data_IF_277175877711
#
_entry.id   IF_277175877711
#
_cell.length_a   1.000
_cell.length_b   1.000
_cell.length_c   1.000
_cell.angle_alpha   90.00
_cell.angle_beta   90.00
_cell.angle_gamma   90.00
#
_symmetry.space_group_name_H-M   'P 1'
#
loop_
_entity.id
_entity.type
_entity.pdbx_description
1 polymer ?
#
# COMPACT_ATOMS: atom_id res chain seq x y z
N UNK A 1 -20.79 -14.36 2.77
CA UNK A 1 -20.05 -13.03 3.45
C UNK A 1 -20.33 -12.35 4.44
N UNK A 2 -19.36 -11.16 4.88
CA UNK A 2 -19.16 -11.30 6.40
C UNK A 2 -19.93 -9.80 6.12
N UNK A 3 -20.66 -9.27 7.93
CA UNK A 3 -21.11 -8.36 8.08
C UNK A 3 -19.86 -7.75 8.52
N UNK A 4 -19.49 -6.17 7.80
CA UNK A 4 -19.19 -4.96 8.26
C UNK A 4 -17.72 -5.24 7.76
N UNK A 5 -17.54 -6.41 6.71
CA UNK A 5 -15.96 -6.16 5.95
C UNK A 5 -16.73 -5.51 4.70
N UNK A 6 -15.95 -4.87 4.01
CA UNK A 6 -15.73 -4.34 2.89
C UNK A 6 -15.77 -5.41 1.51
N UNK A 7 -16.71 -6.15 1.05
CA UNK A 7 -16.45 -6.81 -0.30
C UNK A 7 -15.36 -6.58 -1.06
N UNK A 8 -15.03 -5.54 -1.35
CA UNK A 8 -13.66 -5.21 -1.93
C UNK A 8 -12.61 -6.03 -1.48
N UNK A 9 -12.77 -6.36 -0.06
CA UNK A 9 -11.17 -7.20 0.65
C UNK A 9 -11.78 -8.99 0.58
N UNK A 10 -10.68 -9.23 -0.63
CA UNK A 10 -11.11 -10.92 -1.00
C UNK A 10 -10.73 -11.41 0.33
N UNK A 11 -11.12 -13.11 0.41
CA UNK A 11 -10.48 -13.64 1.46
C UNK A 11 -9.29 -13.79 1.41
N UNK A 12 -8.08 -14.08 0.72
CA UNK A 12 -6.86 -13.70 0.33
C UNK A 12 -5.76 -12.75 0.87
N UNK A 13 -6.34 -11.70 0.11
CA UNK A 13 -6.11 -10.15 0.69
C UNK A 13 -6.08 -10.02 2.25
N UNK A 14 -7.69 -10.49 3.04
CA UNK A 14 -7.97 -10.44 4.62
C UNK A 14 -7.21 -11.01 5.23
N UNK A 15 -6.74 -12.27 4.73
CA UNK A 15 -6.16 -13.41 5.21
C UNK A 15 -4.50 -12.82 5.39
N UNK A 16 -3.64 -11.97 4.52
CA UNK A 16 -2.66 -11.44 4.30
C UNK A 16 -2.22 -10.73 5.67
N UNK A 17 -3.67 -9.59 5.61
CA UNK A 17 -3.97 -8.27 6.16
C UNK A 17 -3.79 -9.02 7.92
N UNK A 18 -4.64 -10.39 8.05
CA UNK A 18 -4.61 -10.81 9.86
C UNK A 18 -3.23 -11.61 9.95
N UNK A 19 -2.36 -12.28 8.74
CA UNK A 19 -1.13 -12.98 9.21
C UNK A 19 0.16 -11.58 9.54
N UNK A 20 0.10 -10.03 9.25
CA UNK A 20 1.05 -9.53 9.12
C UNK A 20 1.01 -9.28 11.06
N UNK A 21 2.46 -9.21 11.21
CA UNK A 21 2.74 -8.37 12.39
C UNK A 21 3.13 -7.21 12.26
N UNK A 22 3.51 -7.14 13.54
CA UNK A 22 4.14 -5.11 13.90
C UNK A 22 5.24 -5.62 13.01
N UNK A 23 5.57 -4.45 11.90
CA UNK A 23 6.78 -3.68 11.26
C UNK A 23 6.52 -4.45 9.88
N UNK A 24 5.51 -5.38 9.87
CA UNK A 24 5.68 -6.30 8.31
C UNK A 24 5.16 -5.36 7.52
N UNK A 25 5.56 -4.97 5.98
CA UNK A 25 5.10 -4.14 5.06
C UNK A 25 4.13 -5.18 3.92
N UNK A 26 3.53 -4.09 3.70
CA UNK A 26 2.59 -4.29 2.34
C UNK A 26 2.65 -3.77 1.30
N UNK A 27 2.95 -4.35 0.09
CA UNK A 27 2.95 -3.29 -1.17
C UNK A 27 1.67 -3.11 -2.38
N UNK A 28 0.91 -1.97 -2.14
CA UNK A 28 0.18 -2.05 -3.13
C UNK A 28 0.52 -1.10 -4.59
N UNK A 29 0.79 -2.27 -5.50
CA UNK A 29 1.25 -1.81 -6.68
C UNK A 29 0.31 -1.81 -7.46
N UNK A 30 0.85 -0.85 -8.59
CA UNK A 30 0.36 -0.43 -10.04
C UNK A 30 0.16 -1.40 -10.91
N UNK A 31 -0.99 -1.29 -12.14
CA UNK A 31 -0.92 -2.45 -13.30
C UNK A 31 0.30 -2.62 -13.47
N UNK A 32 1.18 -1.60 -13.73
CA UNK A 32 2.67 -1.85 -14.24
C UNK A 32 3.53 -2.35 -13.35
N UNK A 33 3.65 -2.25 -12.52
CA UNK A 33 4.35 -2.89 -11.41
C UNK A 33 4.57 -4.57 -11.71
N UNK A 34 5.96 -5.21 -11.38
CA UNK A 34 6.87 -6.55 -11.49
C UNK A 34 5.94 -7.24 -10.11
N UNK A 35 4.90 -7.06 -10.06
CA UNK A 35 4.19 -7.47 -8.76
C UNK A 35 4.59 -8.94 -8.79
N UNK A 36 4.76 -10.01 -9.69
CA UNK A 36 4.68 -11.50 -9.87
C UNK A 36 6.30 -11.72 -9.55
N UNK A 37 6.86 -10.73 -10.01
CA UNK A 37 8.22 -10.84 -9.81
C UNK A 37 9.32 -11.22 -8.29
N UNK A 38 8.44 -9.88 -8.12
CA UNK A 38 9.06 -9.29 -6.72
C UNK A 38 8.16 -9.94 -5.15
N UNK A 39 7.43 -9.94 -5.56
CA UNK A 39 6.11 -10.59 -4.26
C UNK A 39 6.80 -11.97 -3.75
N UNK A 40 7.14 -12.00 -1.94
CA UNK A 40 6.90 -13.29 -1.76
C UNK A 40 5.58 -13.51 -1.50
N UNK A 41 4.91 -12.75 -1.07
CA UNK A 41 3.13 -13.15 -1.21
C UNK A 41 2.77 -12.48 -2.16
N UNK A 42 1.99 -12.97 -2.86
CA UNK A 42 0.89 -12.17 -4.07
C UNK A 42 -0.19 -12.40 -3.83
N UNK A 43 -0.94 -11.16 -3.92
CA UNK A 43 -2.38 -10.90 -4.18
C UNK A 43 -2.43 -10.24 -5.03
N UNK A 44 -4.12 -10.89 -5.89
CA UNK A 44 -4.44 -9.92 -6.94
C UNK A 44 -5.87 -9.27 -6.97
N UNK A 45 -5.40 -8.13 -7.10
CA UNK A 45 -6.76 -7.77 -7.22
C UNK A 45 -7.00 -6.68 -8.42
N UNK A 46 -6.69 -7.70 -9.45
CA UNK A 46 -6.75 -6.54 -10.99
C UNK A 46 -8.04 -5.63 -11.11
N UNK A 47 -9.05 -5.96 -10.69
CA UNK A 47 -10.46 -5.21 -10.93
C UNK A 47 -10.16 -4.19 -10.46
N UNK A 48 -9.35 -3.44 -9.66
CA UNK A 48 -9.71 -2.40 -8.37
C UNK A 48 -8.49 -1.50 -8.43
N UNK A 49 -8.77 -0.55 -7.90
CA UNK A 49 -7.78 0.75 -7.82
C UNK A 49 -7.33 0.76 -6.52
N UNK A 50 -6.11 1.65 -6.35
CA UNK A 50 -5.32 1.65 -5.04
C UNK A 50 -6.05 2.11 -3.65
N UNK A 51 -6.87 3.82 -4.22
CA UNK A 51 -7.33 4.56 -2.95
C UNK A 51 -8.69 3.52 -2.77
N UNK A 52 -9.32 2.90 -3.40
CA UNK A 52 -10.84 1.93 -2.87
C UNK A 52 -10.17 0.86 -2.10
N UNK A 53 -8.97 0.21 -2.28
CA UNK A 53 -8.29 -0.78 -1.46
C UNK A 53 -7.53 -0.19 -0.79
N UNK A 54 -6.90 0.85 -0.71
CA UNK A 54 -6.51 1.57 0.84
C UNK A 54 -7.00 2.06 2.02
N UNK A 55 -8.48 2.62 1.12
CA UNK A 55 -9.37 2.69 2.29
C UNK A 55 -10.24 1.79 2.85
N UNK A 56 -10.60 0.78 2.44
CA UNK A 56 -10.57 -0.64 2.88
C UNK A 56 -9.74 -1.06 4.21
N UNK A 57 -8.55 -0.92 3.51
CA UNK A 57 -7.63 -1.96 3.77
C UNK A 57 -7.45 -1.20 5.42
N UNK A 58 -7.44 0.23 5.79
CA UNK A 58 -7.16 1.03 6.57
C UNK A 58 -8.42 0.64 7.51
N UNK A 59 -9.27 0.44 7.23
CA UNK A 59 -10.15 0.02 8.44
C UNK A 59 -9.58 -0.93 9.03
N UNK A 60 -8.66 -1.66 8.96
CA UNK A 60 -8.01 -2.58 9.88
C UNK A 60 -6.92 -2.74 9.84
N UNK A 61 -6.30 -2.32 9.35
CA UNK A 61 -4.54 -2.78 9.57
C UNK A 61 -4.23 -1.05 10.09
N UNK A 62 -3.54 -1.06 11.16
CA UNK A 62 -3.18 0.13 11.86
C UNK A 62 -1.49 0.17 11.82
N UNK A 63 -1.66 1.50 11.19
CA UNK A 63 -0.03 2.05 10.64
C UNK A 63 0.92 1.93 11.82
N UNK A 64 1.80 1.69 12.05
CA UNK A 64 2.64 2.03 12.55
C UNK A 64 3.38 3.47 13.26
N UNK A 65 3.21 3.37 14.64
CA UNK A 65 3.32 4.65 15.08
C UNK A 65 4.73 4.96 15.81
N UNK A 66 5.64 3.49 15.51
CA UNK A 66 6.86 3.67 15.78
C UNK A 66 7.93 4.22 14.91
N UNK A 67 7.43 4.42 13.93
CA UNK A 67 7.70 4.69 12.56
C UNK A 67 7.70 6.07 12.17
N UNK A 68 8.37 7.27 11.80
CA UNK A 68 7.59 8.81 11.92
C UNK A 68 6.95 8.53 10.99
N UNK A 69 7.86 7.56 9.33
CA UNK A 69 7.03 8.08 8.26
C UNK A 69 6.64 5.96 7.78
N UNK A 70 5.67 5.72 8.46
CA UNK A 70 4.71 4.67 7.69
C UNK A 70 4.27 4.33 6.57
N UNK A 71 3.85 5.03 5.91
CA UNK A 71 4.08 5.08 4.35
C UNK A 71 4.58 5.24 3.67
N UNK A 72 5.29 4.68 2.73
CA UNK A 72 6.30 5.07 1.22
C UNK A 72 5.99 5.21 0.15
N UNK A 73 6.04 5.74 -0.93
CA UNK A 73 6.04 6.17 -2.34
C UNK A 73 6.99 5.64 -3.06
N UNK A 74 6.71 5.73 -4.10
CA UNK A 74 8.00 5.63 -5.24
C UNK A 74 8.12 7.09 -5.93
N UNK A 75 9.45 7.32 -5.33
CA UNK A 75 9.46 9.43 -5.71
C UNK A 75 9.70 9.33 -6.95
N UNK A 76 9.01 10.58 -7.79
CA UNK A 76 9.21 10.68 -8.94
C UNK A 76 10.93 10.58 -9.50
N UNK A 77 11.22 10.37 -10.70
CA UNK A 77 12.40 9.93 -11.23
C UNK A 77 13.24 11.35 -11.38
N UNK A 78 14.29 11.58 -11.09
CA UNK A 78 14.63 13.04 -11.93
C UNK A 78 14.75 13.73 -13.35
N UNK A 79 14.01 14.64 -13.62
CA UNK A 79 14.32 15.05 -15.21
C UNK A 79 12.42 14.31 -15.54
N UNK A 80 11.60 14.25 -14.68
CA UNK A 80 10.13 14.09 -14.99
C UNK A 80 9.60 14.92 -14.26
N UNK A 81 8.88 16.13 -14.65
CA UNK A 81 8.27 17.14 -14.22
C UNK A 81 6.60 16.54 -13.34
N UNK A 82 6.54 15.23 -13.82
CA UNK A 82 4.79 14.69 -13.51
C UNK A 82 4.48 15.08 -11.87
N UNK A 83 3.23 15.88 -12.09
CA UNK A 83 2.84 15.72 -10.71
C UNK A 83 1.96 14.79 -9.89
N UNK A 84 2.27 13.91 -9.03
CA UNK A 84 0.82 12.27 -8.68
C UNK A 84 0.21 13.45 -7.71
N UNK A 85 -0.96 13.60 -8.73
CA UNK A 85 -2.28 13.93 -8.33
C UNK A 85 -2.76 12.59 -6.78
N UNK A 86 -2.34 11.78 -7.46
CA UNK A 86 -3.25 10.59 -6.64
C UNK A 86 -2.22 9.99 -5.27
N UNK A 87 -1.51 10.92 -4.81
CA UNK A 87 -0.51 11.06 -3.72
C UNK A 87 -1.42 12.25 -2.41
N UNK A 88 -2.45 13.00 -2.75
CA UNK A 88 -3.11 13.59 -2.57
C UNK A 88 -4.38 13.10 -1.80
N UNK A 89 -4.60 12.09 -2.82
CA UNK A 89 -5.66 10.76 -2.60
C UNK A 89 -5.29 10.73 -1.25
N UNK A 90 -4.45 9.47 -1.40
CA UNK A 90 -3.62 8.89 -0.42
C UNK A 90 -3.39 9.68 1.02
N UNK A 91 -3.05 10.89 0.90
CA UNK A 91 -2.58 11.34 2.32
C UNK A 91 -4.70 11.76 3.16
N UNK A 92 -5.18 12.54 2.03
CA UNK A 92 -6.90 11.90 2.78
C UNK A 92 -7.44 11.07 3.29
N UNK A 93 -7.13 9.99 2.98
CA UNK A 93 -7.85 8.59 3.37
C UNK A 93 -6.60 8.09 4.53
N UNK A 94 -5.70 8.19 4.34
CA UNK A 94 -4.75 8.21 5.61
C UNK A 94 -5.44 8.48 6.74
N UNK A 95 -5.11 10.24 6.35
CA UNK A 95 -5.71 10.90 7.57
C UNK A 95 -7.12 10.88 7.99
N UNK A 96 -7.92 10.52 7.44
CA UNK A 96 -9.77 10.32 7.73
C UNK A 96 -9.21 8.76 8.33
N UNK A 97 -8.80 7.99 7.85
CA UNK A 97 -8.85 6.36 8.75
C UNK A 97 -7.67 6.47 9.62
N UNK A 98 -6.86 6.57 9.58
CA UNK A 98 -5.38 6.80 10.66
C UNK A 98 -5.16 8.39 11.85
N UNK A 99 -4.44 8.90 11.13
CA UNK A 99 -4.09 10.50 11.32
C UNK A 99 -3.22 10.91 9.98
N UNK A 100 -2.73 12.05 10.10
CA UNK A 100 -1.90 12.93 8.83
C UNK A 100 -0.76 12.12 9.52
N UNK A 101 -0.01 11.99 8.45
CA UNK A 101 1.58 11.10 8.35
C UNK A 101 2.22 11.54 6.93
N UNK A 102 3.74 12.10 7.60
CA UNK A 102 4.62 12.50 5.98
C UNK A 102 4.63 10.90 5.74
N UNK A 103 4.87 11.37 4.32
CA UNK A 103 5.06 9.99 3.51
C UNK A 103 6.45 10.17 2.83
N UNK A 104 7.11 8.95 2.86
CA UNK A 104 8.55 8.92 2.69
C UNK A 104 8.39 8.93 1.26
N UNK A 105 9.31 9.27 0.37
CA UNK A 105 9.49 9.28 -1.15
C UNK A 105 11.24 8.69 -1.53
N UNK A 106 10.57 7.34 -1.95
CA UNK A 106 11.86 6.60 -1.99
C UNK A 106 12.76 6.51 -3.49
N UNK A 107 13.83 6.37 -3.79
CA UNK A 107 13.97 6.34 -4.71
C UNK A 107 13.83 4.75 -5.24
N UNK A 108 13.57 4.99 -7.02
CA UNK A 108 13.04 3.34 -7.54
C UNK A 108 13.09 2.53 -7.42
N UNK A 109 14.64 2.39 -7.42
CA UNK A 109 15.52 0.88 -6.94
C UNK A 109 15.33 0.19 -5.50
N UNK A 110 15.56 1.71 -4.64
CA UNK A 110 15.31 1.40 -3.04
C UNK A 110 14.28 0.75 -2.70
N UNK A 111 13.04 1.54 -3.75
CA UNK A 111 10.99 0.92 -3.57
C UNK A 111 11.43 -0.43 -3.86
N UNK A 112 12.13 -1.11 -5.05
CA UNK A 112 12.03 -2.79 -5.20
C UNK A 112 12.31 -3.05 -4.47
N UNK A 113 13.71 -3.06 -3.79
CA UNK A 113 14.54 -3.65 -2.72
C UNK A 113 13.55 -3.83 -1.08
N UNK A 114 12.97 -2.87 -1.70
CA UNK A 114 12.33 -2.83 0.13
C UNK A 114 10.53 -4.08 -0.34
N UNK A 115 9.95 -3.75 -1.67
CA UNK A 115 8.99 -4.55 -2.13
C UNK A 115 9.19 -5.63 -2.01
N UNK A 116 10.43 -6.33 -2.16
CA UNK A 116 10.73 -7.47 -2.55
C UNK A 116 11.18 -8.12 -0.71
N UNK A 117 11.56 -7.35 0.21
CA UNK A 117 10.96 -7.55 1.57
C UNK A 117 9.44 -7.81 2.06
N UNK A 118 8.72 -7.30 1.55
CA UNK A 118 7.49 -7.33 1.81
C UNK A 118 6.93 -7.58 2.17
N UNK A 119 5.75 -8.35 3.01
CA UNK A 119 5.26 -9.68 3.62
C UNK A 119 4.60 -9.78 2.29
N UNK A 120 3.73 -8.73 1.45
CA UNK A 120 2.87 -9.27 0.51
C UNK A 120 3.02 -8.01 -0.44
N UNK A 121 3.02 -8.63 -2.01
CA UNK A 121 2.56 -7.81 -2.94
C UNK A 121 1.45 -7.67 -3.06
N UNK A 122 0.29 -6.54 -3.76
CA UNK A 122 -1.32 -6.71 -3.97
C UNK A 122 -1.05 -6.25 -5.41
N UNK A 123 -0.97 -6.79 -6.68
CA UNK A 123 -1.58 -6.41 -7.87
C UNK A 123 -2.93 -5.46 -8.05
N UNK A 124 -2.65 -4.45 -8.21
CA UNK A 124 -4.48 -3.56 -8.85
C UNK A 124 -4.17 -3.48 -10.27
N UNK A 125 -5.39 -2.88 -10.29
CA UNK A 125 -5.75 -2.01 -12.09
C UNK A 125 -5.67 -0.66 -12.28
N UNK A 126 -4.55 -0.19 -10.99
CA UNK A 126 -4.41 1.33 -11.19
C UNK A 126 -3.19 1.70 -12.02
N UNK A 127 -3.89 2.85 -13.14
CA UNK A 127 -3.12 3.02 -13.97
C UNK A 127 -2.27 4.24 -13.61
N UNK A 128 -2.42 4.76 -12.53
CA UNK A 128 -2.24 6.24 -12.14
C UNK A 128 -0.49 6.26 -12.54
N UNK A 129 0.56 6.93 -12.81
CA UNK A 129 1.79 6.82 -12.69
C UNK A 129 2.11 7.43 -10.87
N UNK A 130 3.25 6.95 -10.96
CA UNK A 130 3.67 6.81 -9.41
C UNK A 130 2.84 6.55 -8.26
N UNK A 131 1.97 5.71 -8.63
CA UNK A 131 0.96 5.25 -7.64
C UNK A 131 1.22 4.00 -6.47
N UNK A 132 2.51 3.29 -6.41
CA UNK A 132 2.83 2.56 -5.72
C UNK A 132 3.16 2.84 -4.44
N UNK A 133 2.66 2.18 -3.75
CA UNK A 133 2.68 2.76 -2.08
C UNK A 133 3.16 1.17 -1.20
N UNK A 134 4.07 1.45 -0.27
CA UNK A 134 4.02 0.61 1.07
C UNK A 134 3.66 1.16 2.00
N UNK A 135 2.49 0.19 2.65
CA UNK A 135 2.40 0.93 4.12
C UNK A 135 2.93 -0.58 5.33
N UNK A 136 3.65 -0.02 5.91
CA UNK A 136 4.11 -0.58 7.25
C UNK A 136 2.99 -0.61 8.89
N UNK A 137 2.81 -2.20 9.18
CA UNK A 137 1.88 -2.45 9.98
C UNK A 137 2.39 -1.85 11.41
N UNK A 138 1.45 -1.39 11.97
CA UNK A 138 1.38 -1.05 13.58
C UNK A 138 0.61 -2.07 14.80
N UNK A 139 0.50 -1.80 15.79
CA UNK A 139 -0.10 -2.29 16.84
C UNK A 139 -1.43 -1.96 17.13
N UNK A 140 -2.47 -3.06 17.22
CA UNK A 140 -3.61 -2.50 17.66
C UNK A 140 -3.96 -2.69 19.35
N UNK A 141 -3.30 -1.84 20.13
CA UNK A 141 -3.42 -2.09 21.90
C UNK A 141 -5.13 -2.13 22.09
#
# INVERSE_FOLDING_TARGET
MLKNIPPILSPELFKVLMEMGHGDEIVLADANFPAATMARQLVRCDGHNIPELLDAMLQFLPLDTYADMPVALMGVVPGDDFEPKIWDEYSTIIERRERAVELELMERFAFYDRAREAYAVVATGERSLYANVILKKGVVA
#
